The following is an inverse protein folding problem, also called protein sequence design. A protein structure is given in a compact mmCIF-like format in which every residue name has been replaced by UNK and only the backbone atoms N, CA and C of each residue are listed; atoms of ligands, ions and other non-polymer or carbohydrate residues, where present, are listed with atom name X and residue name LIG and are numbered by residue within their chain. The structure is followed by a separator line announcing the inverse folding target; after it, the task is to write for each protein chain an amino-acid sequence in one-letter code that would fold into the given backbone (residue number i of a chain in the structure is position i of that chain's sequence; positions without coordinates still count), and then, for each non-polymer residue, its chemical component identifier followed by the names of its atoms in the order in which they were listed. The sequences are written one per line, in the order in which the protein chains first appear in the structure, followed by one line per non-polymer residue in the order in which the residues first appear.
data_IF_632330978569
#
_entry.id   IF_632330978569
#
_cell.length_a   1.000
_cell.length_b   1.000
_cell.length_c   1.000
_cell.angle_alpha   90.00
_cell.angle_beta   90.00
_cell.angle_gamma   90.00
#
_symmetry.space_group_name_H-M   'P 1'
#
loop_
_entity.id
_entity.type
_entity.pdbx_description
1 polymer ?
#
# COMPACT_ATOMS: atom_id res chain seq x y z
N UNK A 1 14.41 11.63 -12.46
CA UNK A 1 15.42 10.73 -12.67
C UNK A 1 14.23 9.93 -13.32
N UNK A 2 14.48 9.02 -14.46
CA UNK A 2 13.49 7.81 -15.19
C UNK A 2 13.65 7.15 -13.95
N UNK A 3 12.02 6.13 -14.16
CA UNK A 3 11.53 5.05 -13.59
C UNK A 3 11.95 3.89 -14.33
N UNK A 4 13.17 2.80 -13.21
CA UNK A 4 13.48 1.50 -14.09
C UNK A 4 12.10 1.21 -14.82
N UNK A 5 11.55 0.85 -14.06
CA UNK A 5 9.33 0.25 -15.01
C UNK A 5 9.41 1.04 -16.51
N UNK A 6 10.34 2.07 -16.48
CA UNK A 6 10.03 2.73 -17.88
C UNK A 6 10.81 1.68 -19.11
N UNK A 7 12.04 1.38 -18.67
CA UNK A 7 12.69 0.86 -19.48
C UNK A 7 12.67 -0.70 -19.47
N UNK A 8 12.07 -1.22 -18.59
CA UNK A 8 11.85 -3.02 -18.40
C UNK A 8 11.44 -3.13 -20.13
N UNK A 9 11.65 -4.47 -19.44
CA UNK A 9 11.70 -5.05 -21.38
C UNK A 9 10.27 -6.11 -20.96
N UNK A 10 10.37 -6.49 -19.84
CA UNK A 10 10.03 -8.38 -19.39
C UNK A 10 9.15 -7.78 -18.35
N UNK A 11 8.05 -7.23 -17.98
CA UNK A 11 7.83 -6.92 -16.66
C UNK A 11 6.60 -8.34 -16.43
N UNK A 12 6.32 -8.31 -15.29
CA UNK A 12 5.81 -9.77 -14.60
C UNK A 12 4.98 -8.39 -13.04
N UNK A 13 3.75 -8.71 -12.76
CA UNK A 13 2.78 -8.63 -11.95
C UNK A 13 2.35 -9.55 -10.56
N UNK A 14 2.61 -9.13 -9.84
CA UNK A 14 2.47 -10.38 -8.81
C UNK A 14 1.69 -9.50 -7.51
N UNK A 15 1.12 -10.42 -6.85
CA UNK A 15 0.10 -10.06 -5.95
C UNK A 15 -0.15 -11.38 -4.90
N UNK A 16 0.00 -10.42 -3.60
CA UNK A 16 0.28 -11.55 -2.52
C UNK A 16 -0.31 -11.51 -1.38
N UNK A 17 -0.86 -9.98 -0.65
CA UNK A 17 -1.66 -9.63 -0.05
C UNK A 17 -3.01 -9.73 -0.67
N UNK A 18 -3.80 -10.30 0.76
CA UNK A 18 -4.91 -9.73 0.62
C UNK A 18 -5.62 -9.58 2.09
N UNK A 19 -6.70 -8.89 1.60
CA UNK A 19 -6.82 -7.74 2.68
C UNK A 19 -6.20 -6.77 3.13
N UNK A 20 -7.26 -4.92 3.20
CA UNK A 20 -6.23 -4.05 3.88
C UNK A 20 -6.39 -3.56 4.78
N UNK A 21 -5.87 -3.44 6.01
CA UNK A 21 -6.11 -2.89 7.30
C UNK A 21 -6.73 -1.60 7.67
N UNK A 22 -6.91 -0.85 6.31
CA UNK A 22 -7.71 0.85 6.40
C UNK A 22 -9.31 0.45 6.09
N UNK A 23 -9.55 1.28 6.45
CA UNK A 23 -11.04 1.58 6.42
C UNK A 23 -11.92 2.79 5.58
N UNK A 24 -10.83 2.48 4.64
CA UNK A 24 -11.53 3.95 3.21
C UNK A 24 -12.74 4.01 2.77
N UNK A 25 -13.39 4.61 3.13
CA UNK A 25 -15.03 5.38 2.45
C UNK A 25 -15.27 4.38 1.43
N UNK A 26 -14.23 5.03 0.46
CA UNK A 26 -14.57 4.87 -1.13
C UNK A 26 -14.01 3.41 -1.70
N UNK A 27 -13.28 2.72 -1.20
CA UNK A 27 -12.73 2.04 -1.63
C UNK A 27 -13.77 0.68 -1.51
N UNK A 28 -13.54 0.10 -2.83
CA UNK A 28 -14.62 -1.27 -3.19
C UNK A 28 -14.32 -2.64 -2.15
N UNK A 29 -13.12 -2.50 -2.14
CA UNK A 29 -12.48 -3.67 -1.59
C UNK A 29 -13.18 -3.92 -0.11
N UNK A 30 -12.85 -2.96 0.60
CA UNK A 30 -14.06 -3.14 1.77
C UNK A 30 -15.77 -3.55 1.51
N UNK A 31 -16.25 -3.13 0.56
CA UNK A 31 -17.73 -3.42 0.78
C UNK A 31 -17.40 -4.90 -0.06
N UNK A 32 -16.52 -5.30 -1.15
CA UNK A 32 -16.75 -6.79 -1.44
C UNK A 32 -16.32 -7.76 -0.62
N UNK A 33 -15.78 -7.72 0.05
CA UNK A 33 -15.35 -8.36 1.34
C UNK A 33 -16.05 -8.61 2.24
N UNK A 34 -17.29 -7.45 2.50
CA UNK A 34 -18.05 -7.47 3.78
C UNK A 34 -19.12 -8.47 3.23
N UNK A 35 -19.77 -8.31 1.24
CA UNK A 35 -20.61 -8.99 0.83
C UNK A 35 -20.08 -11.08 0.87
N UNK A 36 -18.80 -10.95 0.72
CA UNK A 36 -18.17 -12.10 0.71
C UNK A 36 -18.45 -13.01 2.12
N UNK A 37 -18.02 -12.16 3.15
CA UNK A 37 -17.91 -12.59 4.38
C UNK A 37 -19.28 -12.44 4.96
N UNK A 38 -20.37 -12.18 4.67
CA UNK A 38 -21.85 -12.20 4.99
C UNK A 38 -22.30 -13.31 4.22
N UNK A 39 -22.33 -13.84 2.59
CA UNK A 39 -22.41 -14.72 1.57
C UNK A 39 -21.78 -16.04 2.58
N UNK A 40 -20.69 -15.92 2.67
CA UNK A 40 -19.99 -17.17 3.49
C UNK A 40 -19.86 -17.81 4.52
N UNK A 41 -20.52 -17.00 6.01
CA UNK A 41 -20.30 -16.79 7.09
C UNK A 41 -21.42 -16.28 7.63
N UNK A 42 -22.30 -16.08 7.08
CA UNK A 42 -23.98 -15.34 7.54
C UNK A 42 -23.56 -14.25 8.74
N UNK A 43 -23.78 -14.59 9.66
CA UNK A 43 -23.13 -13.66 10.68
C UNK A 43 -22.19 -13.47 11.44
N UNK A 44 -21.22 -13.60 10.80
CA UNK A 44 -20.04 -13.07 11.18
C UNK A 44 -19.66 -14.15 11.76
N UNK A 45 -20.21 -15.45 12.38
CA UNK A 45 -19.89 -16.25 13.05
C UNK A 45 -18.78 -17.56 12.05
N UNK A 46 -17.56 -17.98 12.55
CA UNK A 46 -16.76 -19.04 11.55
C UNK A 46 -16.82 -20.05 12.36
N UNK A 47 -17.21 -21.41 12.08
CA UNK A 47 -17.46 -22.05 12.79
C UNK A 47 -15.98 -23.41 12.71
N UNK A 48 -14.86 -22.85 12.64
CA UNK A 48 -13.53 -23.05 12.72
C UNK A 48 -13.13 -21.59 14.08
N UNK A 49 -13.33 -20.94 14.69
CA UNK A 49 -13.44 -20.36 16.23
C UNK A 49 -12.36 -19.51 15.71
N UNK A 50 -12.03 -18.89 14.79
CA UNK A 50 -11.23 -17.38 13.80
C UNK A 50 -12.19 -16.21 14.39
N UNK A 51 -12.17 -15.49 15.27
CA UNK A 51 -13.00 -14.58 16.07
C UNK A 51 -12.50 -13.21 14.32
N UNK A 52 -13.29 -13.00 13.47
CA UNK A 52 -13.79 -11.57 12.62
C UNK A 52 -13.04 -10.62 13.59
N UNK A 53 -11.96 -9.74 13.19
CA UNK A 53 -11.76 -8.32 13.70
C UNK A 53 -12.65 -7.73 13.74
N UNK A 54 -13.32 -7.15 14.78
CA UNK A 54 -14.28 -5.84 14.52
C UNK A 54 -13.37 -4.82 14.84
N UNK A 55 -13.40 -3.74 14.15
CA UNK A 55 -12.43 -2.90 13.98
C UNK A 55 -13.16 -1.39 14.87
N UNK A 56 -14.77 -1.46 14.85
CA UNK A 56 -15.31 -0.62 15.75
C UNK A 56 -16.54 -0.77 16.03
N UNK A 57 -16.27 -0.28 17.61
CA UNK A 57 -17.85 -0.92 18.41
C UNK A 57 -18.83 0.15 18.12
N UNK A 58 -19.26 0.78 16.59
CA UNK A 58 -20.03 2.01 16.58
C UNK A 58 -20.92 1.50 15.87
N UNK A 59 -21.71 1.52 15.83
CA UNK A 59 -23.33 1.50 15.11
C UNK A 59 -23.15 0.82 13.48
N UNK A 60 -22.17 1.22 12.96
CA UNK A 60 -21.76 0.85 11.57
C UNK A 60 -20.94 -0.29 11.60
N UNK A 61 -21.03 -1.58 11.72
CA UNK A 61 -20.27 -2.57 11.41
C UNK A 61 -19.38 -2.62 10.18
N UNK A 62 -18.52 -2.17 9.92
CA UNK A 62 -17.00 -2.20 9.03
C UNK A 62 -16.51 -3.42 9.55
N UNK A 63 -17.05 -4.71 8.52
CA UNK A 63 -16.51 -6.16 8.90
C UNK A 63 -14.53 -5.53 7.70
N UNK A 64 -13.89 -5.27 8.23
CA UNK A 64 -11.87 -6.01 7.72
C UNK A 64 -12.10 -6.91 7.52
N UNK A 65 -11.76 -7.67 6.46
CA UNK A 65 -10.31 -8.86 6.10
C UNK A 65 -9.57 -8.53 6.79
N UNK A 66 -8.54 -8.95 7.84
CA UNK A 66 -7.37 -9.10 8.02
C UNK A 66 -6.59 -9.51 7.22
N UNK A 67 -5.52 -8.43 6.87
CA UNK A 67 -4.57 -8.64 6.08
C UNK A 67 -3.77 -9.71 5.89
N UNK A 68 -3.60 -10.63 4.98
CA UNK A 68 -3.05 -12.06 4.90
C UNK A 68 -2.01 -11.68 3.82
N UNK A 69 -0.28 -12.44 4.00
CA UNK A 69 0.42 -12.30 3.08
C UNK A 69 1.14 -13.61 3.47
N UNK A 70 1.67 -14.03 1.67
CA UNK A 70 2.17 -15.78 2.15
C UNK A 70 3.72 -15.57 3.04
N UNK A 71 4.28 -16.26 3.22
CA UNK A 71 5.79 -16.53 4.11
C UNK A 71 6.48 -14.96 2.69
N UNK A 72 7.33 -14.23 3.51
CA UNK A 72 8.40 -13.70 2.62
C UNK A 72 8.92 -14.44 1.67
N UNK A 73 9.40 -15.46 2.05
CA UNK A 73 10.21 -16.88 1.41
C UNK A 73 9.27 -17.20 0.34
N UNK A 74 8.59 -17.51 0.44
CA UNK A 74 7.46 -17.46 -0.81
C UNK A 74 7.56 -16.74 -2.27
N UNK A 75 6.82 -15.10 -1.51
CA UNK A 75 7.33 -14.10 -2.09
C UNK A 75 8.89 -14.05 -3.32
N UNK A 76 9.80 -13.90 -2.73
CA UNK A 76 10.96 -14.79 -3.38
C UNK A 76 11.54 -15.69 -4.39
N UNK A 77 10.80 -16.56 -3.89
CA UNK A 77 10.80 -17.61 -4.51
C UNK A 77 10.06 -17.82 -5.80
N UNK A 78 8.72 -16.79 -5.59
CA UNK A 78 8.07 -16.89 -6.99
C UNK A 78 8.46 -15.65 -8.06
N UNK A 79 9.55 -14.93 -7.35
CA UNK A 79 10.29 -13.98 -8.64
C UNK A 79 11.60 -14.63 -9.11
N UNK A 80 11.82 -14.98 -8.30
CA UNK A 80 13.09 -16.49 -8.98
C UNK A 80 12.68 -16.88 -10.19
N UNK A 81 11.53 -17.86 -9.36
CA UNK A 81 10.75 -18.32 -10.47
C UNK A 81 10.49 -18.18 -11.98
N UNK A 82 9.71 -16.48 -11.75
CA UNK A 82 9.61 -15.76 -13.22
C UNK A 82 10.68 -15.34 -13.58
N UNK A 83 12.28 -14.96 -12.80
CA UNK A 83 13.51 -14.39 -13.37
C UNK A 83 13.92 -15.81 -14.53
N UNK A 84 13.85 -16.99 -13.92
CA UNK A 84 14.69 -18.02 -14.07
C UNK A 84 13.80 -18.49 -15.66
N UNK A 85 12.51 -18.72 -15.55
CA UNK A 85 11.65 -19.22 -16.99
C UNK A 85 11.43 -18.24 -17.80
N UNK A 86 10.88 -16.76 -16.95
CA UNK A 86 10.46 -15.82 -18.28
C UNK A 86 11.46 -14.54 -18.74
N UNK A 87 12.60 -14.79 -17.96
CA UNK A 87 13.44 -13.53 -17.89
C UNK A 87 13.38 -12.00 -17.29
N UNK A 88 12.21 -11.97 -16.73
CA UNK A 88 11.66 -10.50 -16.19
C UNK A 88 13.01 -9.75 -15.61
N UNK A 89 12.67 -8.63 -16.08
CA UNK A 89 13.73 -7.30 -15.49
C UNK A 89 12.99 -6.37 -14.90
N UNK A 90 11.37 -7.01 -14.81
CA UNK A 90 11.04 -5.96 -13.43
C UNK A 90 9.88 -6.53 -13.07
N UNK A 91 9.46 -5.98 -11.84
CA UNK A 91 8.24 -6.77 -10.79
C UNK A 91 7.09 -5.75 -10.38
N UNK A 92 5.95 -5.51 -10.54
CA UNK A 92 5.15 -4.87 -10.18
C UNK A 92 4.18 -5.55 -8.80
N UNK A 93 4.73 -5.21 -7.86
CA UNK A 93 3.75 -6.02 -6.65
C UNK A 93 2.76 -4.94 -6.57
N UNK A 94 1.50 -5.17 -6.90
CA UNK A 94 0.14 -4.74 -6.89
C UNK A 94 -0.60 -5.06 -5.45
N UNK A 95 0.34 -5.34 -4.35
CA UNK A 95 -0.48 -5.67 -3.00
C UNK A 95 -1.30 -4.46 -2.92
N UNK A 96 -2.04 -4.37 -2.24
CA UNK A 96 -3.11 -3.10 -1.60
C UNK A 96 -2.45 -2.63 -0.68
N UNK A 97 -1.14 -2.82 0.05
CA UNK A 97 -0.61 -2.11 0.78
C UNK A 97 0.45 -2.56 1.48
N UNK A 98 1.37 -2.74 0.51
CA UNK A 98 2.66 -3.57 1.28
C UNK A 98 3.19 -2.79 2.37
N UNK A 99 3.37 -1.65 2.79
CA UNK A 99 3.57 -1.43 4.10
C UNK A 99 2.74 -1.12 4.83
N UNK A 100 1.68 -1.61 4.95
CA UNK A 100 0.96 -1.97 6.27
C UNK A 100 1.60 -3.03 7.10
N UNK A 101 2.53 -3.66 6.69
CA UNK A 101 3.11 -5.06 7.28
C UNK A 101 4.70 -4.78 7.32
N UNK A 102 5.10 -3.94 7.90
CA UNK A 102 6.41 -3.63 8.07
C UNK A 102 7.23 -4.97 8.83
N UNK A 103 6.97 -5.79 9.30
CA UNK A 103 7.88 -6.82 9.73
C UNK A 103 7.63 -7.86 8.43
N UNK A 104 6.91 -8.18 7.58
CA UNK A 104 6.75 -8.90 6.26
C UNK A 104 7.76 -8.37 5.22
N UNK A 105 7.62 -6.79 5.47
CA UNK A 105 8.15 -6.31 4.33
C UNK A 105 9.74 -6.16 4.46
N UNK A 106 10.08 -5.78 5.85
CA UNK A 106 11.43 -5.86 6.42
C UNK A 106 11.95 -7.11 5.73
N UNK A 107 11.40 -8.39 6.15
CA UNK A 107 12.09 -10.02 5.88
C UNK A 107 11.91 -10.31 4.17
N UNK A 108 10.93 -9.26 3.74
CA UNK A 108 10.78 -9.96 2.14
C UNK A 108 12.08 -8.99 1.53
N UNK A 109 12.71 -7.79 2.23
CA UNK A 109 13.72 -6.77 1.35
C UNK A 109 14.87 -7.24 1.84
N UNK A 110 15.07 -8.11 2.92
CA UNK A 110 16.54 -8.71 3.25
C UNK A 110 16.52 -10.02 2.84
N UNK A 111 15.44 -11.02 2.36
CA UNK A 111 15.69 -11.92 1.21
C UNK A 111 16.10 -11.41 -0.29
N UNK A 112 15.01 -10.58 -0.61
CA UNK A 112 15.35 -9.79 -1.91
C UNK A 112 16.74 -9.52 -2.46
N UNK A 113 17.35 -9.22 -1.07
CA UNK A 113 18.72 -8.55 -1.32
C UNK A 113 20.07 -10.28 -1.24
N UNK A 114 19.21 -10.79 -0.11
CA UNK A 114 20.51 -12.25 -0.23
C UNK A 114 19.82 -12.73 -1.39
N UNK A 115 19.57 -13.09 -2.02
CA UNK A 115 19.24 -13.42 -3.25
C UNK A 115 19.94 -12.96 -4.79
N UNK A 116 20.18 -11.98 -4.33
CA UNK A 116 21.01 -11.06 -5.47
C UNK A 116 19.61 -10.09 -6.63
N UNK A 117 18.37 -10.14 -5.92
CA UNK A 117 17.49 -9.90 -7.01
C UNK A 117 17.21 -8.48 -7.09
N UNK A 118 17.80 -7.93 -6.20
CA UNK A 118 17.60 -6.11 -5.96
C UNK A 118 18.71 -5.66 -7.59
N UNK A 119 19.73 -6.14 -7.71
CA UNK A 119 20.57 -5.79 -8.60
C UNK A 119 19.78 -6.25 -10.40
N UNK A 120 19.39 -6.92 -10.16
CA UNK A 120 18.45 -7.81 -11.50
C UNK A 120 17.09 -7.67 -11.50
N UNK A 121 16.57 -7.25 -11.10
CA UNK A 121 14.81 -7.72 -10.96
C UNK A 121 14.33 -6.42 -10.38
N UNK A 122 14.54 -5.16 -10.55
CA UNK A 122 13.56 -4.18 -9.49
C UNK A 122 12.30 -4.16 -9.45
N UNK A 123 11.48 -3.53 -8.68
CA UNK A 123 10.19 -3.48 -8.02
C UNK A 123 10.02 -2.72 -7.95
N UNK A 124 8.06 -2.46 -8.46
CA UNK A 124 7.20 -1.30 -7.81
C UNK A 124 6.52 -1.68 -6.25
N UNK A 125 5.80 -0.94 -5.98
CA UNK A 125 4.84 -1.33 -5.17
C UNK A 125 3.86 -0.36 -4.44
N UNK A 126 2.83 -0.35 -3.87
CA UNK A 126 1.86 0.10 -3.25
C UNK A 126 2.31 0.53 -1.49
N UNK A 127 1.60 1.77 -1.41
CA UNK A 127 2.24 1.65 0.48
C UNK A 127 0.74 2.95 0.60
N UNK A 128 1.06 3.67 2.15
CA UNK A 128 0.44 4.17 2.92
C UNK A 128 1.48 4.92 3.56
N UNK A 129 1.01 6.43 3.48
CA UNK A 129 1.68 7.60 4.25
C UNK A 129 1.67 7.50 6.00
N UNK A 130 0.53 7.23 6.80
CA UNK A 130 0.50 6.76 7.99
C UNK A 130 1.74 5.41 8.38
N UNK A 131 1.68 4.70 8.21
CA UNK A 131 3.03 3.70 7.68
C UNK A 131 4.40 4.06 7.85
N UNK A 132 4.61 4.48 6.38
CA UNK A 132 5.82 5.58 5.85
C UNK A 132 6.19 6.14 7.79
N UNK A 133 5.49 7.10 7.58
CA UNK A 133 5.13 8.57 8.84
C UNK A 133 5.65 7.96 10.29
N UNK A 134 5.29 6.87 10.26
CA UNK A 134 5.34 5.96 11.51
C UNK A 134 7.41 5.12 11.37
N UNK A 135 7.01 4.25 10.50
CA UNK A 135 8.70 4.09 10.60
C UNK A 135 9.04 4.48 9.09
N UNK A 136 9.66 5.45 8.70
CA UNK A 136 10.61 6.58 7.89
C UNK A 136 11.64 5.30 7.35
N UNK A 137 12.35 4.74 8.44
CA UNK A 137 13.50 4.04 7.75
C UNK A 137 13.01 2.84 6.76
N UNK A 138 11.70 2.37 6.48
CA UNK A 138 11.31 1.44 5.52
C UNK A 138 11.47 1.79 4.07
N UNK A 139 11.43 3.29 4.00
CA UNK A 139 11.72 3.59 2.50
C UNK A 139 13.29 3.04 2.09
N UNK A 140 14.06 3.48 3.29
CA UNK A 140 15.37 3.32 2.51
C UNK A 140 15.76 1.70 2.39
N UNK A 141 15.11 0.72 3.51
CA UNK A 141 15.01 -0.90 3.12
C UNK A 141 14.88 -1.37 1.99
N UNK A 142 13.44 -0.82 1.48
CA UNK A 142 12.72 -1.27 0.63
C UNK A 142 13.60 -0.75 -0.40
N UNK A 143 14.02 0.57 -0.64
CA UNK A 143 15.17 0.92 -1.80
C UNK A 143 16.27 0.56 -1.94
N UNK A 144 17.01 0.25 -0.87
CA UNK A 144 18.36 -1.00 -1.17
C UNK A 144 17.82 -2.24 -1.53
N UNK A 145 16.45 -2.55 -1.09
CA UNK A 145 16.63 -3.84 -1.89
C UNK A 145 16.02 -4.18 -3.41
N UNK A 146 16.07 -2.79 -4.06
CA UNK A 146 15.65 -2.60 -5.24
C UNK A 146 14.56 -2.03 -5.65
N UNK A 147 13.12 -1.87 -4.60
CA UNK A 147 12.06 -1.03 -4.93
C UNK A 147 12.54 0.71 -5.67
N UNK A 148 12.02 0.72 -6.90
CA UNK A 148 12.27 1.74 -7.73
C UNK A 148 10.77 2.72 -7.65
N UNK A 149 9.84 2.39 -7.05
CA UNK A 149 8.97 3.36 -6.59
C UNK A 149 8.00 2.54 -5.28
N UNK A 150 7.07 3.60 -4.54
CA UNK A 150 5.93 3.23 -3.62
C UNK A 150 4.80 4.56 -5.00
N UNK A 151 3.92 4.01 -4.84
CA UNK A 151 2.57 4.32 -5.00
C UNK A 151 1.92 4.97 -3.88
N UNK A 152 1.03 6.07 -3.46
CA UNK A 152 0.95 6.48 -2.47
C UNK A 152 -0.15 6.95 -2.29
N UNK A 153 -1.49 6.60 -2.38
CA UNK A 153 -3.15 7.30 -2.19
C UNK A 153 -2.76 8.48 -1.28
N UNK A 154 -2.91 9.79 -1.68
CA UNK A 154 -2.62 10.57 -0.53
C UNK A 154 -3.94 11.17 -0.44
N UNK A 155 -4.96 10.85 -1.59
CA UNK A 155 -6.44 11.31 -1.76
C UNK A 155 -6.79 13.00 -1.69
N UNK A 156 -6.55 13.75 -0.33
CA UNK A 156 -6.83 14.86 -0.08
C UNK A 156 -5.39 15.53 1.19
N UNK A 157 -5.16 17.02 1.08
CA UNK A 157 -4.07 17.67 1.65
C UNK A 157 -5.03 18.44 2.37
N UNK A 158 -6.19 18.31 2.70
CA UNK A 158 -7.62 18.97 4.08
C UNK A 158 -7.75 17.71 4.59
N UNK A 159 -6.98 18.15 5.76
CA UNK A 159 -7.79 17.11 7.16
C UNK A 159 -8.78 17.06 7.29
N UNK A 160 -10.00 18.10 6.94
CA UNK A 160 -11.21 17.64 6.93
C UNK A 160 -11.53 16.83 6.05
N UNK A 161 -11.12 16.53 4.93
CA UNK A 161 -11.63 15.60 3.65
C UNK A 161 -10.93 14.65 4.08
N UNK A 162 -9.99 14.31 4.74
CA UNK A 162 -9.57 13.08 5.28
C UNK A 162 -9.86 12.28 6.21
N UNK A 163 -10.34 13.39 6.93
CA UNK A 163 -11.25 12.66 8.35
C UNK A 163 -12.58 12.17 8.44
N UNK A 164 -13.23 13.20 7.31
CA UNK A 164 -15.04 13.14 7.26
C UNK A 164 -15.37 12.28 6.03
N UNK A 165 -14.68 12.52 4.97
CA UNK A 165 -14.56 11.61 3.36
C UNK A 165 -13.86 10.51 3.47
N UNK A 166 -12.83 10.56 3.25
CA UNK A 166 -11.75 9.60 3.00
C UNK A 166 -11.36 8.28 3.76
N UNK A 167 -11.64 8.91 5.50
CA UNK A 167 -11.39 7.94 6.33
C UNK A 167 -10.35 6.94 6.83
N UNK A 168 -9.05 6.93 5.78
CA UNK A 168 -8.44 5.90 6.13
C UNK A 168 -7.08 6.02 6.93
N UNK A 169 -7.38 6.99 7.97
CA UNK A 169 -6.54 6.82 9.59
C UNK A 169 -5.39 8.07 8.69
N UNK A 170 -5.36 8.80 7.72
CA UNK A 170 -4.40 9.00 7.56
C UNK A 170 -4.25 11.16 7.99
N UNK A 171 -3.08 11.61 7.85
CA UNK A 171 -3.36 13.31 7.87
C UNK A 171 -2.49 14.18 7.45
N UNK A 172 -2.37 15.19 7.01
CA UNK A 172 -1.77 16.12 6.15
C UNK A 172 -0.17 15.83 6.50
N UNK A 173 0.14 15.74 7.67
CA UNK A 173 1.26 15.65 8.37
C UNK A 173 1.79 14.50 7.86
N UNK A 174 1.18 13.33 7.74
CA UNK A 174 1.87 12.09 7.76
C UNK A 174 1.97 12.34 6.21
N UNK A 175 1.54 12.58 5.06
CA UNK A 175 1.82 13.17 3.70
C UNK A 175 2.86 13.42 3.61
N UNK A 176 3.08 14.72 4.34
CA UNK A 176 3.97 15.69 4.15
C UNK A 176 5.53 15.06 4.75
N UNK A 177 5.52 14.23 5.75
CA UNK A 177 6.53 13.59 6.55
C UNK A 177 7.06 12.35 5.51
N UNK A 178 6.17 11.47 4.76
CA UNK A 178 6.40 10.73 3.64
C UNK A 178 6.85 11.50 2.70
N UNK A 179 6.88 12.72 2.20
CA UNK A 179 7.37 13.32 0.98
C UNK A 179 8.90 13.57 1.55
N UNK A 180 9.04 14.10 2.72
CA UNK A 180 10.44 14.32 3.27
C UNK A 180 11.24 12.93 3.33
N UNK A 181 10.61 11.95 3.75
CA UNK A 181 11.89 10.60 3.86
C UNK A 181 11.84 10.34 2.23
N UNK A 182 10.72 10.42 1.33
CA UNK A 182 11.18 9.92 -0.21
C UNK A 182 12.32 11.06 -0.50
N UNK A 183 12.11 12.25 -0.57
CA UNK A 183 13.09 13.19 -1.12
C UNK A 183 14.52 13.28 -0.21
N UNK A 184 14.89 12.81 1.09
CA UNK A 184 15.89 12.60 1.53
C UNK A 184 16.70 11.16 1.11
N UNK A 185 15.41 10.03 0.68
CA UNK A 185 15.83 8.82 0.70
C UNK A 185 16.39 8.92 -1.17
N UNK A 186 15.73 10.49 -1.78
CA UNK A 186 16.07 10.25 -3.44
C UNK A 186 15.30 9.11 -4.21
N UNK A 187 14.32 8.93 -3.95
CA UNK A 187 12.85 7.82 -4.19
C UNK A 187 12.05 9.21 -4.84
N UNK A 188 12.07 8.66 -6.44
CA UNK A 188 10.74 9.66 -6.77
C UNK A 188 9.02 9.36 -6.36
N UNK A 189 8.49 10.42 -5.58
CA UNK A 189 7.13 10.26 -5.15
C UNK A 189 5.99 9.81 -6.52
N UNK A 190 5.10 9.03 -6.09
CA UNK A 190 4.05 8.59 -6.73
C UNK A 190 3.14 9.04 -6.14
N UNK A 191 1.90 9.51 -6.53
CA UNK A 191 0.71 10.11 -5.42
C UNK A 191 -0.53 10.89 -5.83
N UNK A 192 -1.39 10.15 -5.58
CA UNK A 192 -2.74 10.15 -6.22
C UNK A 192 -3.48 11.26 -5.40
N UNK A 193 -4.56 11.77 -6.06
CA UNK A 193 -5.23 12.65 -5.28
C UNK A 193 -6.52 12.20 -6.06
N UNK A 194 -7.57 12.63 -5.24
CA UNK A 194 -9.29 12.74 -5.49
C UNK A 194 -9.84 13.98 -5.22
N UNK A 195 -10.45 14.58 -6.28
CA UNK A 195 -10.98 15.46 -6.55
C UNK A 195 -12.56 15.83 -6.47
N UNK A 196 -13.42 16.58 -5.90
CA UNK A 196 -14.95 16.31 -5.73
C UNK A 196 -15.68 15.46 -4.53
N UNK A 197 -14.72 15.48 -3.26
CA UNK A 197 -15.24 14.26 -2.23
C UNK A 197 -16.40 15.44 -1.50
N UNK A 198 -17.61 14.19 -0.92
CA UNK A 198 -19.13 14.88 -0.75
C UNK A 198 -19.06 16.10 0.17
N UNK A 199 -18.12 15.98 1.13
CA UNK A 199 -18.04 17.57 2.14
C UNK A 199 -17.00 18.55 1.32
N UNK A 200 -16.00 17.97 0.25
CA UNK A 200 -14.98 18.93 -0.21
C UNK A 200 -15.72 20.59 -0.80
N UNK A 201 -15.16 21.48 -0.66
CA UNK A 201 -15.30 23.08 -0.39
C UNK A 201 -14.27 23.28 -1.39
N UNK A 202 -14.28 24.28 -1.83
CA UNK A 202 -13.42 24.69 -2.98
C UNK A 202 -11.73 25.30 -2.09
N UNK A 203 -12.15 25.42 -0.61
CA UNK A 203 -10.69 25.81 0.00
C UNK A 203 -9.83 24.53 0.62
N UNK A 204 -10.98 23.36 0.65
CA UNK A 204 -10.17 22.00 1.08
C UNK A 204 -9.65 21.44 -0.46
N UNK A 205 -10.29 21.91 -1.73
CA UNK A 205 -9.67 22.02 -2.82
C UNK A 205 -7.97 22.30 -3.09
N UNK A 206 -8.06 23.42 -2.86
CA UNK A 206 -6.98 25.15 -2.98
C UNK A 206 -5.68 23.94 -1.91
N UNK A 207 -6.10 23.47 -1.06
CA UNK A 207 -5.44 23.22 0.11
C UNK A 207 -4.64 21.93 -0.42
N UNK A 208 -5.06 20.88 -1.22
CA UNK A 208 -4.74 19.81 -1.96
C UNK A 208 -4.06 20.27 -2.61
N UNK A 209 -4.46 21.36 -3.81
CA UNK A 209 -3.35 21.78 -5.27
C UNK A 209 -2.20 22.36 -4.67
N UNK A 210 -2.67 23.21 -3.52
CA UNK A 210 -1.05 23.93 -2.88
C UNK A 210 -0.02 22.50 -2.23
N UNK A 211 -0.34 21.60 -1.52
CA UNK A 211 0.18 20.64 -1.30
C UNK A 211 0.96 19.97 -2.31
N UNK A 212 0.08 19.27 -3.75
CA UNK A 212 0.86 18.98 -5.02
C UNK A 212 1.85 19.68 -5.65
N UNK A 213 1.99 21.17 -5.78
CA UNK A 213 2.76 21.92 -6.26
C UNK A 213 3.72 22.10 -5.27
N UNK A 214 4.05 21.60 -4.19
CA UNK A 214 5.24 21.97 -3.27
C UNK A 214 6.38 20.83 -3.61
#
# INVERSE_FOLDING_TARGET
RSLKSHNAKRRATAVWERGCPRGCTFCSHNGMSRIDLQNIYGDGNRKDGEKLVRISDKENDTFQLPARWPSPQYAVDNIKLLKEKYDIDFVAIVDENMTSNLKWTKEFCGLYVKEGLNESVPWGTLGDAPSVATKPEIIKIMKDAGCDYISFGFESASNKVLNEDIQKGQLRSHLQKTLDTLKQEKMTPLTTFMIGNPHENIDDLMETVDFWIQ
#
